data_IF_815621996482
#
_entry.id   IF_815621996482
#
_cell.length_a   1.000
_cell.length_b   1.000
_cell.length_c   1.000
_cell.angle_alpha   90.00
_cell.angle_beta   90.00
_cell.angle_gamma   90.00
#
_symmetry.space_group_name_H-M   'P 1'
#
loop_
_entity.id
_entity.type
_entity.pdbx_description
1 polymer ?
#
# COMPACT_ATOMS: atom_id res chain seq x y z
N UNK A 1 -35.31 21.02 13.83
CA UNK A 1 -35.26 20.80 12.63
C UNK A 1 -33.57 21.39 12.48
N UNK A 2 -32.62 20.43 12.43
CA UNK A 2 -31.29 21.33 12.09
C UNK A 2 -31.41 21.53 10.74
N UNK A 3 -30.99 22.86 10.46
CA UNK A 3 -31.06 23.99 8.93
C UNK A 3 -30.48 23.24 8.09
N UNK A 4 -30.74 23.08 6.78
CA UNK A 4 -29.86 22.46 5.55
C UNK A 4 -28.52 23.08 5.65
N UNK A 5 -28.13 23.86 6.46
CA UNK A 5 -26.86 24.42 6.64
C UNK A 5 -26.06 23.84 7.31
N UNK A 6 -26.47 23.23 8.64
CA UNK A 6 -25.69 22.70 9.66
C UNK A 6 -25.30 21.11 8.83
N UNK A 7 -26.23 20.44 8.56
CA UNK A 7 -26.14 19.45 8.03
C UNK A 7 -25.08 19.11 7.08
N UNK A 8 -25.13 19.89 5.77
CA UNK A 8 -23.72 20.14 5.36
C UNK A 8 -22.61 20.38 5.64
N UNK A 9 -22.61 21.51 6.48
CA UNK A 9 -21.40 21.58 7.56
C UNK A 9 -20.70 20.11 8.06
N UNK A 10 -21.72 19.89 8.65
CA UNK A 10 -21.15 18.02 9.27
C UNK A 10 -20.57 17.29 8.07
N UNK A 11 -21.74 16.82 7.07
CA UNK A 11 -20.85 15.85 6.01
C UNK A 11 -19.78 16.96 5.03
N UNK A 12 -19.43 17.91 5.37
CA UNK A 12 -18.13 18.36 4.29
C UNK A 12 -16.97 18.07 6.02
N UNK A 13 -17.82 18.12 7.06
CA UNK A 13 -16.38 17.73 7.70
C UNK A 13 -15.94 16.47 8.07
N UNK A 14 -16.87 15.54 7.66
CA UNK A 14 -17.08 13.87 7.48
C UNK A 14 -16.29 13.50 6.85
N UNK A 15 -16.95 14.12 5.45
CA UNK A 15 -16.07 14.04 4.35
C UNK A 15 -14.17 14.35 4.06
N UNK A 16 -13.69 15.12 4.73
CA UNK A 16 -12.58 15.82 5.38
C UNK A 16 -11.63 14.95 6.21
N UNK A 17 -12.21 14.18 6.84
CA UNK A 17 -11.66 13.05 7.79
C UNK A 17 -11.02 11.94 7.21
N UNK A 18 -12.26 11.55 6.17
CA UNK A 18 -12.23 10.27 5.32
C UNK A 18 -10.77 10.30 4.20
N UNK A 19 -10.99 11.50 4.03
CA UNK A 19 -10.04 12.11 3.50
C UNK A 19 -8.46 11.78 3.31
N UNK A 20 -8.66 12.68 4.81
CA UNK A 20 -7.41 12.68 5.66
C UNK A 20 -6.92 11.32 6.04
N UNK A 21 -8.14 10.44 6.51
CA UNK A 21 -7.68 9.17 7.14
C UNK A 21 -7.08 8.53 5.72
N UNK A 22 -7.76 8.41 4.56
CA UNK A 22 -7.15 7.53 2.96
C UNK A 22 -5.63 8.42 2.65
N UNK A 23 -5.21 9.67 2.82
CA UNK A 23 -4.55 10.16 2.21
C UNK A 23 -3.09 9.58 3.37
N UNK A 24 -3.56 9.98 4.29
CA UNK A 24 -2.10 9.23 5.86
C UNK A 24 -2.17 7.68 5.88
N UNK A 25 -2.81 6.92 4.93
CA UNK A 25 -2.39 5.19 4.42
C UNK A 25 -1.97 5.31 3.32
N UNK A 26 -2.04 6.16 2.52
CA UNK A 26 -1.26 6.52 1.18
C UNK A 26 0.15 6.82 1.72
N UNK A 27 0.59 7.84 2.01
CA UNK A 27 1.30 8.12 2.27
C UNK A 27 2.60 6.75 3.45
N UNK A 28 1.71 5.95 4.30
CA UNK A 28 2.84 5.29 4.78
C UNK A 28 2.92 3.95 3.81
N UNK A 29 2.28 3.97 2.83
CA UNK A 29 2.40 2.65 1.94
C UNK A 29 3.48 3.78 0.78
N UNK A 30 3.48 4.86 0.63
CA UNK A 30 4.97 5.31 -0.17
C UNK A 30 5.84 5.32 0.67
N UNK A 31 6.13 6.21 1.84
CA UNK A 31 7.28 5.53 2.59
C UNK A 31 7.77 4.13 2.93
N UNK A 32 6.61 3.07 2.83
CA UNK A 32 7.33 1.67 3.10
C UNK A 32 7.69 1.39 1.55
N UNK A 33 6.84 1.67 0.53
CA UNK A 33 8.25 1.73 -0.44
C UNK A 33 9.71 1.91 -1.12
N UNK A 34 9.38 3.28 -0.23
CA UNK A 34 10.52 4.28 -0.11
C UNK A 34 11.90 3.53 0.84
N UNK A 35 11.29 3.09 1.30
CA UNK A 35 12.29 2.48 2.57
C UNK A 35 12.62 0.81 2.26
N UNK A 36 11.75 0.19 1.73
CA UNK A 36 12.46 -0.77 1.25
C UNK A 36 13.58 -0.27 -0.25
N UNK A 37 13.20 0.81 -0.91
CA UNK A 37 13.78 0.82 -1.79
C UNK A 37 15.51 1.16 -1.51
N UNK A 38 15.75 1.99 -0.33
CA UNK A 38 16.98 2.53 -0.02
C UNK A 38 17.55 1.28 0.61
N UNK A 39 16.83 0.54 1.21
CA UNK A 39 17.48 -0.77 2.13
C UNK A 39 18.12 -1.57 0.90
N UNK A 40 17.23 -1.57 -0.48
CA UNK A 40 17.81 -2.35 -1.45
C UNK A 40 18.68 -2.46 -1.89
N UNK A 41 18.69 -0.41 -2.45
CA UNK A 41 20.12 0.12 -2.52
C UNK A 41 21.69 -0.57 -1.95
N UNK A 42 21.34 0.08 -0.24
CA UNK A 42 22.56 0.02 0.05
C UNK A 42 22.68 -1.98 0.43
N UNK A 43 21.93 -2.42 0.31
CA UNK A 43 22.00 -4.08 0.20
C UNK A 43 22.86 -4.68 -0.80
N UNK A 44 22.54 -3.90 -2.10
CA UNK A 44 23.34 -4.06 -3.30
C UNK A 44 24.92 -3.29 -3.23
N UNK A 45 24.91 -1.94 -2.64
CA UNK A 45 26.33 -1.19 -2.81
C UNK A 45 27.32 -1.95 -1.57
N UNK A 46 26.51 -2.94 -0.61
CA UNK A 46 27.36 -3.06 0.58
C UNK A 46 27.54 -4.82 -0.20
N UNK A 47 27.54 -5.15 -0.78
CA UNK A 47 27.63 -6.58 -1.55
C UNK A 47 27.15 -7.85 -0.15
N UNK A 48 26.26 -7.42 0.33
CA UNK A 48 25.58 -8.13 1.68
C UNK A 48 25.00 -9.29 1.27
N UNK A 49 24.79 -9.47 0.25
CA UNK A 49 24.12 -11.05 -0.15
C UNK A 49 24.02 -11.48 -1.55
N UNK A 50 24.63 -12.46 -2.05
CA UNK A 50 24.85 -12.93 -3.46
C UNK A 50 23.23 -12.70 -4.18
N UNK A 51 22.04 -12.72 -3.52
CA UNK A 51 20.87 -12.27 -4.29
C UNK A 51 20.60 -10.88 -3.55
N UNK A 52 20.71 -9.71 -4.42
CA UNK A 52 21.00 -8.30 -3.53
C UNK A 52 19.51 -7.66 -3.61
N UNK A 53 18.45 -8.62 -4.25
CA UNK A 53 16.90 -8.12 -4.69
C UNK A 53 15.92 -8.37 -3.15
N UNK A 54 16.20 -7.45 -2.12
CA UNK A 54 15.16 -7.30 -0.93
C UNK A 54 13.87 -7.53 -1.01
N UNK A 55 13.65 -6.98 -2.33
CA UNK A 55 12.02 -6.53 -3.08
C UNK A 55 11.73 -6.13 -4.28
N UNK A 56 11.35 -7.14 -4.93
CA UNK A 56 10.85 -6.88 -6.37
C UNK A 56 9.58 -7.31 -6.91
N UNK A 57 8.57 -6.57 -7.35
CA UNK A 57 6.96 -6.78 -7.78
C UNK A 57 7.23 -6.67 -9.22
N UNK A 58 6.60 -7.75 -9.92
CA UNK A 58 6.90 -7.79 -11.23
C UNK A 58 5.73 -8.22 -11.71
N UNK A 59 4.78 -7.35 -11.79
CA UNK A 59 3.00 -7.26 -12.39
C UNK A 59 3.20 -8.15 -13.76
N UNK A 60 4.07 -8.47 -14.82
CA UNK A 60 3.71 -9.26 -15.86
C UNK A 60 3.85 -10.78 -15.50
N UNK A 61 5.20 -11.21 -14.77
CA UNK A 61 4.92 -12.73 -14.34
C UNK A 61 4.42 -12.67 -13.34
N UNK A 62 3.41 -11.65 -12.79
CA UNK A 62 2.92 -11.85 -11.21
C UNK A 62 3.63 -12.51 -10.03
N UNK A 63 4.94 -11.91 -10.25
CA UNK A 63 6.10 -12.69 -9.66
C UNK A 63 6.37 -11.50 -8.09
N UNK A 64 6.59 -12.10 -6.87
CA UNK A 64 7.00 -11.36 -6.09
C UNK A 64 8.34 -11.86 -4.98
N UNK A 65 9.69 -11.09 -5.67
CA UNK A 65 10.80 -11.21 -4.97
C UNK A 65 11.47 -10.40 -3.31
N UNK A 66 10.87 -11.47 -2.55
CA UNK A 66 11.00 -10.87 -0.89
C UNK A 66 12.38 -11.58 -0.62
N UNK A 67 13.67 -11.12 0.21
CA UNK A 67 14.32 -11.44 0.82
C UNK A 67 15.14 -12.54 0.27
N UNK A 68 15.65 -12.36 -1.26
CA UNK A 68 16.14 -13.56 -2.29
C UNK A 68 15.03 -14.34 -2.82
N UNK A 69 13.87 -14.47 -2.08
CA UNK A 69 12.98 -16.19 -2.17
C UNK A 69 11.90 -15.63 -3.64
N UNK A 70 11.72 -16.09 -4.56
CA UNK A 70 10.53 -15.93 -5.40
C UNK A 70 9.08 -16.41 -5.29
N UNK A 71 8.26 -15.46 -5.33
CA UNK A 71 6.68 -16.16 -4.57
C UNK A 71 5.91 -15.73 -6.07
N UNK A 72 5.32 -16.47 -6.49
CA UNK A 72 3.97 -16.03 -7.47
C UNK A 72 2.75 -15.96 -6.60
N UNK A 73 2.43 -14.79 -7.47
CA UNK A 73 1.77 -14.01 -6.60
C UNK A 73 0.27 -14.36 -7.59
N UNK A 74 -0.47 -14.88 -7.18
CA UNK A 74 -2.01 -14.80 -7.71
C UNK A 74 -3.06 -13.78 -7.71
N UNK A 75 -3.41 -12.80 -8.66
CA UNK A 75 -3.84 -11.83 -8.48
C UNK A 75 -5.23 -11.75 -8.29
N UNK A 76 -6.02 -12.86 -8.73
CA UNK A 76 -7.41 -13.51 -8.35
C UNK A 76 -7.66 -13.29 -6.82
N UNK A 77 -6.37 -14.03 -5.54
CA UNK A 77 -6.33 -13.84 -4.13
C UNK A 77 -6.20 -12.18 -3.89
N UNK A 78 -5.29 -11.41 -4.46
CA UNK A 78 -5.65 -10.13 -4.12
C UNK A 78 -7.04 -9.22 -4.77
N UNK A 79 -7.56 -9.80 -5.73
CA UNK A 79 -8.99 -9.11 -6.27
C UNK A 79 -9.52 -9.61 -4.90
N UNK A 80 -9.74 -10.95 -4.52
CA UNK A 80 -11.02 -11.80 -3.28
C UNK A 80 -10.44 -10.93 -2.27
N UNK A 81 -9.57 -10.43 -1.76
CA UNK A 81 -8.94 -9.89 -0.33
C UNK A 81 -9.38 -8.41 -0.22
N UNK A 82 -9.59 -7.73 -1.58
CA UNK A 82 -9.76 -6.46 -1.86
C UNK A 82 -11.63 -5.94 -1.67
N UNK A 83 -12.16 -7.56 -1.93
CA UNK A 83 -13.38 -7.89 -2.19
C UNK A 83 -14.01 -7.71 -0.73
N UNK A 84 -13.34 -8.82 0.11
CA UNK A 84 -13.96 -9.24 1.65
C UNK A 84 -13.67 -7.79 2.16
N UNK A 85 -12.33 -7.01 2.21
CA UNK A 85 -12.26 -5.69 2.55
C UNK A 85 -13.21 -4.66 2.47
N UNK A 86 -13.49 -4.47 1.57
CA UNK A 86 -14.96 -3.70 1.10
C UNK A 86 -16.45 -4.14 1.38
N UNK A 87 -16.76 -4.92 1.62
CA UNK A 87 -17.58 -5.44 2.74
C UNK A 87 -17.57 -5.29 4.59
N UNK A 88 -16.51 -4.75 4.94
CA UNK A 88 -16.23 -4.98 6.23
C UNK A 88 -16.18 -3.15 6.54
N UNK A 89 -16.64 -2.21 5.93
CA UNK A 89 -16.69 -0.86 5.64
C UNK A 89 -18.05 -0.26 5.93
#
# INVERSE_FOLDING_TARGET
METRLERNRRIRREKRIKRAKRLCILLLLIFLILGLEIVNQNIVELNCLDNPNIFRFDLKKRQLDIFGESYIIDLDIIRNLLKTSSLVF
#
